data_IF_995596722201
#
_entry.id   IF_995596722201
#
_cell.length_a   1.000
_cell.length_b   1.000
_cell.length_c   1.000
_cell.angle_alpha   90.00
_cell.angle_beta   90.00
_cell.angle_gamma   90.00
#
_symmetry.space_group_name_H-M   'P 1'
#
loop_
_entity.id
_entity.type
_entity.pdbx_description
1 polymer ?
#
# COMPACT_ATOMS: atom_id res chain seq x y z
N UNK A 1 1.99 -8.78 43.25
CA UNK A 1 1.67 -9.81 42.94
C UNK A 1 1.56 -9.65 41.28
N UNK A 2 1.01 -8.61 41.03
CA UNK A 2 0.90 -8.60 39.48
C UNK A 2 1.78 -8.94 38.57
N UNK A 3 3.17 -8.76 39.40
CA UNK A 3 4.33 -8.58 38.54
C UNK A 3 5.40 -9.90 38.42
N UNK A 4 4.50 -10.61 39.32
CA UNK A 4 5.08 -12.00 39.62
C UNK A 4 4.42 -12.99 38.63
N UNK A 5 3.11 -12.63 38.64
CA UNK A 5 1.65 -13.41 37.14
C UNK A 5 2.81 -12.91 36.22
N UNK A 6 3.11 -12.10 35.38
CA UNK A 6 3.44 -11.93 34.09
C UNK A 6 4.92 -12.39 33.81
N UNK A 7 5.86 -12.77 34.88
CA UNK A 7 7.06 -13.51 35.18
C UNK A 7 6.88 -14.75 34.92
N UNK A 8 5.51 -15.57 35.29
CA UNK A 8 5.41 -16.58 35.51
C UNK A 8 5.33 -17.22 34.18
N UNK A 9 3.92 -16.20 33.32
CA UNK A 9 3.30 -16.80 32.31
C UNK A 9 4.64 -16.61 31.17
N UNK A 10 5.66 -15.78 31.08
CA UNK A 10 6.56 -15.87 30.65
C UNK A 10 7.84 -17.13 30.24
N UNK A 11 7.37 -17.93 31.41
CA UNK A 11 8.48 -19.12 31.66
C UNK A 11 7.94 -20.15 31.34
N UNK A 12 6.42 -20.14 30.78
CA UNK A 12 5.60 -21.41 30.37
C UNK A 12 6.03 -22.12 28.65
N UNK A 13 6.45 -20.82 28.14
CA UNK A 13 6.57 -20.68 27.15
C UNK A 13 8.26 -21.66 26.56
N UNK A 14 8.74 -21.40 27.00
CA UNK A 14 10.28 -22.54 26.69
C UNK A 14 9.86 -23.88 26.90
N UNK A 15 8.86 -24.45 27.48
CA UNK A 15 9.21 -25.96 27.09
C UNK A 15 8.56 -26.86 25.78
N UNK A 16 8.59 -25.52 24.95
CA UNK A 16 8.35 -26.40 23.35
C UNK A 16 9.05 -26.70 22.27
N UNK A 17 10.61 -27.35 22.73
CA UNK A 17 11.28 -27.27 21.91
C UNK A 17 12.09 -28.34 21.70
N UNK A 18 11.27 -30.02 22.07
CA UNK A 18 11.50 -31.32 21.94
C UNK A 18 10.06 -31.70 21.53
N UNK A 19 9.75 -31.47 20.38
CA UNK A 19 8.23 -31.78 19.75
C UNK A 19 8.74 -33.75 19.43
N UNK A 20 9.05 -34.55 20.23
CA UNK A 20 8.91 -35.71 19.97
C UNK A 20 7.99 -35.97 19.04
N UNK A 21 7.85 -36.71 17.94
CA UNK A 21 7.03 -37.38 17.36
C UNK A 21 6.79 -38.89 17.11
N UNK A 22 5.01 -39.32 17.78
CA UNK A 22 5.49 -40.64 18.12
C UNK A 22 5.15 -41.00 16.75
N UNK A 23 5.68 -42.54 16.09
CA UNK A 23 5.09 -43.18 15.08
C UNK A 23 4.14 -44.20 15.65
N UNK A 24 2.62 -44.55 15.88
CA UNK A 24 2.08 -45.80 16.09
C UNK A 24 1.93 -46.34 15.33
N UNK A 25 1.64 -47.53 15.01
CA UNK A 25 0.89 -48.78 14.29
C UNK A 25 -0.11 -49.41 15.29
N UNK A 26 -1.15 -49.57 15.19
CA UNK A 26 -2.28 -50.47 15.51
C UNK A 26 -3.04 -50.99 14.41
N UNK A 27 -3.67 -51.92 13.90
CA UNK A 27 -4.34 -52.79 13.37
C UNK A 27 -4.14 -52.69 11.79
N UNK A 28 -3.03 -52.20 11.63
CA UNK A 28 -2.13 -52.08 10.45
C UNK A 28 -2.38 -50.30 9.82
N UNK A 29 -2.89 -49.88 11.15
CA UNK A 29 -3.23 -47.99 10.85
C UNK A 29 -1.90 -47.42 11.38
N UNK A 30 -1.46 -46.58 10.57
CA UNK A 30 -0.16 -45.74 11.26
C UNK A 30 -0.96 -44.40 11.45
N UNK A 31 -0.45 -43.69 12.92
CA UNK A 31 -0.91 -42.44 13.19
C UNK A 31 0.23 -41.77 13.86
N UNK A 32 0.68 -40.42 13.91
CA UNK A 32 1.60 -39.30 14.14
C UNK A 32 0.92 -38.34 14.66
N UNK A 33 1.79 -39.01 16.04
CA UNK A 33 0.98 -37.53 17.81
C UNK A 33 2.15 -36.92 18.45
N UNK A 34 2.20 -36.20 19.17
CA UNK A 34 3.03 -35.61 20.08
C UNK A 34 2.55 -36.61 21.59
N UNK A 35 1.63 -37.59 21.33
CA UNK A 35 1.63 -37.97 22.65
C UNK A 35 1.94 -39.20 22.27
N UNK A 36 2.33 -39.85 23.59
CA UNK A 36 2.59 -41.19 23.92
C UNK A 36 1.74 -42.69 23.37
N UNK A 37 2.05 -43.34 22.18
CA UNK A 37 1.13 -44.75 21.80
C UNK A 37 0.86 -45.07 22.65
N UNK A 38 -1.32 -45.40 22.51
CA UNK A 38 -1.09 -46.27 23.20
C UNK A 38 -1.44 -47.76 23.55
N UNK A 39 -1.41 -48.33 24.76
CA UNK A 39 -0.59 -49.70 25.51
C UNK A 39 -1.48 -50.91 24.06
N UNK A 40 -0.26 -51.18 23.77
CA UNK A 40 -1.10 -52.74 22.55
C UNK A 40 -0.21 -52.01 21.52
N UNK A 41 -0.02 -50.57 20.92
CA UNK A 41 0.46 -50.10 19.88
C UNK A 41 1.96 -50.33 19.51
N UNK A 42 2.59 -50.26 18.14
CA UNK A 42 4.31 -50.72 18.05
C UNK A 42 4.60 -48.81 17.94
N UNK A 43 5.28 -48.74 18.92
CA UNK A 43 5.78 -47.21 18.72
C UNK A 43 6.85 -47.36 18.16
N UNK A 44 7.16 -46.17 17.33
CA UNK A 44 8.57 -45.78 17.17
C UNK A 44 8.66 -44.24 17.23
N UNK A 45 9.91 -43.83 17.87
CA UNK A 45 10.13 -42.11 18.22
C UNK A 45 11.00 -41.93 17.04
N UNK A 46 10.28 -40.88 16.05
CA UNK A 46 10.66 -40.50 15.00
C UNK A 46 12.54 -39.78 16.04
N UNK A 47 13.70 -39.84 15.63
CA UNK A 47 14.72 -39.27 15.89
C UNK A 47 14.40 -37.71 15.22
N UNK A 48 14.56 -36.47 15.70
CA UNK A 48 14.55 -35.22 15.17
C UNK A 48 15.89 -35.07 14.50
N UNK A 49 16.41 -34.54 13.38
CA UNK A 49 17.41 -34.38 13.07
C UNK A 49 18.12 -33.04 13.55
N UNK A 50 19.50 -33.83 13.80
CA UNK A 50 20.24 -32.55 14.60
C UNK A 50 20.48 -31.24 14.08
N UNK A 51 20.38 -30.60 14.67
CA UNK A 51 20.11 -28.91 14.00
C UNK A 51 21.68 -29.17 12.83
N UNK A 52 21.36 -28.22 11.97
CA UNK A 52 23.04 -28.26 11.12
C UNK A 52 23.50 -27.08 11.76
N UNK A 53 25.11 -27.23 11.52
CA UNK A 53 26.15 -26.75 12.25
C UNK A 53 26.21 -25.35 12.05
N UNK A 54 26.28 -24.81 12.66
CA UNK A 54 26.51 -22.82 12.63
C UNK A 54 27.18 -22.35 11.71
N UNK A 55 27.08 -21.85 10.25
CA UNK A 55 27.55 -21.80 9.14
C UNK A 55 28.52 -19.92 9.31
N UNK A 56 30.33 -19.96 9.46
CA UNK A 56 30.75 -19.28 9.50
C UNK A 56 30.51 -17.83 8.97
N UNK A 57 29.99 -18.26 7.07
CA UNK A 57 29.94 -17.50 6.41
C UNK A 57 28.33 -16.47 6.66
N UNK A 58 27.38 -17.18 7.20
CA UNK A 58 26.41 -16.57 7.44
C UNK A 58 26.08 -15.35 7.70
N UNK A 59 27.14 -14.69 8.97
CA UNK A 59 27.27 -13.36 9.12
C UNK A 59 27.60 -12.31 8.34
N UNK A 60 28.45 -12.65 7.03
CA UNK A 60 28.60 -11.94 6.24
C UNK A 60 28.13 -11.86 5.04
N UNK A 61 26.78 -13.13 4.86
CA UNK A 61 25.97 -12.89 4.03
C UNK A 61 24.31 -12.14 4.47
N UNK A 62 24.38 -12.21 5.24
CA UNK A 62 23.07 -11.50 6.40
C UNK A 62 23.68 -10.06 6.14
N UNK A 63 24.97 -9.18 6.75
CA UNK A 63 24.63 -8.22 6.68
C UNK A 63 25.05 -7.13 5.18
N UNK A 64 25.49 -8.73 3.89
CA UNK A 64 24.99 -8.33 2.56
C UNK A 64 23.55 -8.19 2.67
N UNK A 65 23.45 -8.82 2.49
CA UNK A 65 21.78 -9.60 2.60
C UNK A 65 20.41 -7.91 2.69
N UNK A 66 21.05 -7.41 4.11
CA UNK A 66 20.36 -6.14 5.54
C UNK A 66 20.85 -5.07 3.84
N UNK A 67 22.42 -4.59 4.07
CA UNK A 67 22.34 -3.26 2.90
C UNK A 67 22.02 -3.36 1.73
N UNK A 68 21.97 -4.51 0.87
CA UNK A 68 20.89 -4.99 -0.32
C UNK A 68 19.63 -4.16 0.28
N UNK A 69 18.73 -4.62 1.30
CA UNK A 69 17.29 -4.26 1.41
C UNK A 69 17.41 -2.93 1.57
N UNK A 70 18.14 -2.27 2.34
CA UNK A 70 18.62 -0.83 2.67
C UNK A 70 18.49 0.01 1.85
N UNK A 71 18.78 -0.85 0.75
CA UNK A 71 19.66 -0.03 -0.58
C UNK A 71 18.65 0.13 -1.30
N UNK A 72 17.13 -0.82 -1.23
CA UNK A 72 16.47 -1.43 -2.34
C UNK A 72 14.82 -0.36 -1.37
N UNK A 73 15.10 -0.27 -0.13
CA UNK A 73 14.27 0.30 0.35
C UNK A 73 14.45 2.02 0.25
N UNK A 74 15.37 2.49 0.46
CA UNK A 74 15.74 4.32 0.13
C UNK A 74 15.93 4.27 -1.11
N UNK A 75 15.71 3.70 -2.28
CA UNK A 75 15.81 4.20 -3.68
C UNK A 75 14.17 3.98 -4.33
N UNK A 76 13.28 2.89 -3.11
CA UNK A 76 11.53 2.86 -3.38
C UNK A 76 11.25 4.51 -2.47
N UNK A 77 11.55 4.72 -1.35
CA UNK A 77 11.45 5.74 -0.65
C UNK A 77 11.66 7.10 -1.65
N UNK A 78 12.61 7.34 -2.03
CA UNK A 78 12.90 8.32 -3.17
C UNK A 78 11.92 8.62 -4.37
N UNK A 79 11.89 7.56 -4.81
CA UNK A 79 10.64 7.42 -5.79
C UNK A 79 9.54 8.14 -5.40
N UNK A 80 8.89 7.44 -4.25
CA UNK A 80 7.33 7.69 -4.06
C UNK A 80 7.82 9.47 -3.79
N UNK A 81 9.15 9.96 -3.20
CA UNK A 81 9.12 11.41 -3.02
C UNK A 81 8.73 12.29 -4.38
N UNK A 82 9.67 11.58 -5.06
CA UNK A 82 9.45 12.25 -6.12
C UNK A 82 8.12 12.32 -6.64
N UNK A 83 7.89 11.37 -7.01
CA UNK A 83 6.52 11.01 -7.76
C UNK A 83 5.02 11.68 -6.98
N UNK A 84 5.27 12.21 -5.83
CA UNK A 84 3.96 12.92 -5.03
C UNK A 84 4.49 14.08 -5.18
N UNK A 85 5.69 14.44 -5.49
CA UNK A 85 6.51 15.82 -5.70
C UNK A 85 5.64 16.14 -6.82
N UNK A 86 5.94 15.47 -8.22
CA UNK A 86 5.51 16.07 -9.26
C UNK A 86 4.03 15.57 -9.48
N UNK A 87 3.00 14.64 -8.81
CA UNK A 87 1.60 14.69 -8.91
C UNK A 87 1.30 16.00 -7.75
N UNK A 88 1.76 16.33 -6.43
CA UNK A 88 1.54 17.80 -6.19
C UNK A 88 1.68 19.10 -7.24
N UNK A 89 2.48 18.76 -7.64
CA UNK A 89 2.62 20.31 -9.40
C UNK A 89 1.75 19.56 -9.98
N UNK A 90 1.37 18.34 -10.27
CA UNK A 90 0.57 18.16 -11.55
C UNK A 90 -0.83 19.06 -11.24
N UNK A 91 -1.50 18.46 -9.81
CA UNK A 91 -2.45 18.63 -9.45
C UNK A 91 -2.14 20.41 -8.86
N UNK A 92 -1.67 21.35 -9.04
CA UNK A 92 -1.41 22.47 -8.96
C UNK A 92 -2.13 22.93 -9.58
N UNK A 93 -1.00 22.64 -11.12
CA UNK A 93 -1.14 23.08 -12.56
C UNK A 93 -2.80 23.09 -12.81
N UNK A 94 -3.34 21.36 -12.41
CA UNK A 94 -4.67 21.33 -12.98
C UNK A 94 -5.74 22.32 -12.36
N UNK A 95 -5.70 22.37 -11.00
CA UNK A 95 -6.01 23.35 -10.09
C UNK A 95 -6.76 25.24 -10.74
N UNK A 96 -5.44 25.04 -11.11
CA UNK A 96 -5.11 26.72 -11.60
C UNK A 96 -5.94 26.89 -12.93
N UNK A 97 -5.76 25.96 -13.87
CA UNK A 97 -6.36 25.74 -15.31
C UNK A 97 -7.89 25.59 -15.29
N UNK A 98 -8.56 24.75 -14.10
CA UNK A 98 -9.75 24.52 -13.79
C UNK A 98 -9.97 26.10 -13.44
N UNK A 99 -9.83 26.50 -12.26
CA UNK A 99 -10.28 27.77 -12.15
C UNK A 99 -9.79 28.84 -13.47
N UNK A 100 -9.09 28.68 -13.99
CA UNK A 100 -9.20 29.80 -15.26
C UNK A 100 -10.80 29.60 -16.24
N UNK A 101 -10.82 28.24 -16.41
CA UNK A 101 -11.82 27.76 -17.18
C UNK A 101 -13.26 28.00 -16.43
N UNK A 102 -13.09 27.72 -15.13
CA UNK A 102 -14.58 28.06 -14.87
C UNK A 102 -14.90 29.64 -14.60
N UNK A 103 -13.68 30.62 -15.05
CA UNK A 103 -13.72 32.12 -14.72
C UNK A 103 -14.45 32.70 -16.17
N UNK A 104 -13.77 31.67 -17.40
CA UNK A 104 -13.75 32.11 -18.79
C UNK A 104 -15.71 31.31 -19.30
N UNK A 105 -15.75 30.21 -18.29
CA UNK A 105 -17.19 29.92 -18.51
C UNK A 105 -18.61 30.93 -17.91
N UNK A 106 -17.86 31.10 -16.95
CA UNK A 106 -18.96 32.38 -15.90
C UNK A 106 -18.72 33.65 -17.37
N UNK A 107 -17.79 34.12 -17.52
CA UNK A 107 -17.62 35.28 -18.25
C UNK A 107 -18.41 35.02 -19.73
N UNK A 108 -18.22 33.61 -20.32
CA UNK A 108 -19.23 33.61 -21.33
C UNK A 108 -20.47 33.63 -21.15
N UNK A 109 -21.11 33.31 -19.97
CA UNK A 109 -22.35 33.24 -19.79
C UNK A 109 -23.11 34.37 -19.54
N UNK A 110 -22.37 35.05 -18.89
CA UNK A 110 -22.86 36.49 -18.53
C UNK A 110 -22.72 37.55 -19.64
N UNK A 111 -21.79 36.90 -20.66
CA UNK A 111 -21.69 37.97 -22.09
C UNK A 111 -22.86 37.63 -22.70
N UNK A 112 -23.68 36.08 -22.52
CA UNK A 112 -25.11 35.45 -22.97
C UNK A 112 -25.79 36.00 -22.67
N UNK A 113 -25.76 36.00 -21.37
CA UNK A 113 -27.24 36.97 -20.88
C UNK A 113 -27.85 38.18 -21.10
N UNK A 114 -26.37 39.43 -21.30
CA UNK A 114 -26.19 40.64 -21.41
C UNK A 114 -26.41 40.33 -23.27
N UNK A 115 -26.08 39.86 -23.95
CA UNK A 115 -27.21 39.99 -25.46
C UNK A 115 -28.36 39.30 -25.37
N UNK A 116 -28.57 38.53 -24.64
CA UNK A 116 -30.41 38.27 -24.54
C UNK A 116 -30.88 39.23 -24.13
N UNK A 117 -30.47 40.15 -23.20
CA UNK A 117 -31.37 40.89 -22.29
C UNK A 117 -31.04 42.84 -23.46
N UNK A 118 -30.20 43.15 -24.35
CA UNK A 118 -30.13 43.74 -24.94
C UNK A 118 -31.39 44.42 -25.57
N UNK A 119 -31.46 45.19 -25.63
CA UNK A 119 -32.21 46.12 -26.87
C UNK A 119 -31.60 47.00 -27.85
N UNK A 120 -32.13 47.26 -28.87
CA UNK A 120 -32.09 48.45 -29.72
C UNK A 120 -30.71 48.28 -29.99
N UNK A 121 -29.73 49.55 -30.41
CA UNK A 121 -28.64 49.59 -31.12
C UNK A 121 -27.23 48.99 -30.11
N UNK A 122 -27.64 48.46 -28.97
CA UNK A 122 -26.39 47.48 -28.07
C UNK A 122 -26.71 46.04 -28.60
N UNK A 123 -27.30 45.61 -29.00
CA UNK A 123 -27.48 44.29 -29.38
C UNK A 123 -26.50 43.77 -30.27
N UNK A 124 -25.94 44.05 -31.46
CA UNK A 124 -25.09 43.67 -32.19
C UNK A 124 -23.84 43.81 -31.48
N UNK A 125 -23.52 44.76 -30.49
CA UNK A 125 -22.03 44.54 -29.82
C UNK A 125 -22.04 43.54 -28.49
N UNK A 126 -23.26 43.49 -28.00
CA UNK A 126 -23.73 42.28 -27.07
C UNK A 126 -23.32 40.91 -27.50
N UNK A 127 -23.66 40.64 -28.79
CA UNK A 127 -23.52 39.52 -29.36
C UNK A 127 -22.05 39.20 -29.71
N UNK A 128 -21.62 40.36 -30.29
CA UNK A 128 -20.17 40.17 -30.60
C UNK A 128 -19.03 40.00 -29.59
N UNK A 129 -19.72 40.53 -28.10
CA UNK A 129 -19.19 40.17 -26.67
C UNK A 129 -19.06 38.75 -26.32
N UNK A 130 -20.38 38.33 -27.12
CA UNK A 130 -20.79 37.08 -26.45
C UNK A 130 -20.06 35.69 -26.91
N UNK A 131 -19.65 36.23 -28.56
CA UNK A 131 -19.17 35.44 -29.34
C UNK A 131 -17.57 35.29 -29.19
N UNK A 132 -16.61 37.08 -29.30
CA UNK A 132 -15.47 36.60 -28.37
C UNK A 132 -15.56 35.96 -26.58
N UNK A 133 -16.10 35.97 -26.11
CA UNK A 133 -16.18 35.15 -24.59
C UNK A 133 -16.18 33.88 -25.09
N UNK A 134 -17.02 33.12 -26.27
CA UNK A 134 -16.60 31.72 -26.32
C UNK A 134 -15.80 31.44 -26.86
N UNK A 135 -14.89 31.90 -28.04
CA UNK A 135 -13.84 31.81 -28.88
C UNK A 135 -13.11 32.06 -27.54
N UNK A 136 -12.64 33.13 -26.71
CA UNK A 136 -11.64 32.83 -25.40
C UNK A 136 -11.41 31.55 -24.63
N UNK A 137 -12.80 30.69 -24.11
CA UNK A 137 -13.33 30.18 -23.71
C UNK A 137 -12.78 28.71 -24.24
N UNK A 138 -12.86 28.70 -25.64
CA UNK A 138 -13.09 27.29 -26.62
C UNK A 138 -11.28 27.48 -26.59
N UNK A 139 -10.44 28.12 -26.54
CA UNK A 139 -8.99 27.99 -26.98
C UNK A 139 -8.66 27.69 -25.86
N UNK A 140 -8.89 27.95 -24.49
CA UNK A 140 -8.06 27.83 -23.50
C UNK A 140 -8.66 26.67 -22.29
N UNK A 141 -9.91 25.95 -22.46
CA UNK A 141 -10.42 24.96 -22.00
C UNK A 141 -10.73 23.74 -23.00
N UNK A 142 -10.34 22.43 -22.46
CA UNK A 142 -10.71 21.47 -23.32
C UNK A 142 -11.73 21.13 -23.72
N UNK A 143 -12.46 20.47 -24.34
CA UNK A 143 -14.00 20.25 -24.93
C UNK A 143 -13.96 19.26 -23.58
#
# INVERSE_FOLDING_TARGET
MKLLIVVVLWAATVVAYAQTVHKCTLDGKTSYGDTPCPAGAQAATLETPTAPPRDAAAAGTLRRQQKQADALEKARLKREERDERDAARASQAAAVQRKKCDKLKLNKRWADEDARRATGQATEAARLRAHRAGEAMALECPR
#
